data_IF_541324833664
#
_entry.id   IF_541324833664
#
_cell.length_a   1.000
_cell.length_b   1.000
_cell.length_c   1.000
_cell.angle_alpha   90.00
_cell.angle_beta   90.00
_cell.angle_gamma   90.00
#
_symmetry.space_group_name_H-M   'P 1'
#
loop_
_entity.id
_entity.type
_entity.pdbx_description
1 polymer ?
#
# COMPACT_ATOMS: atom_id res chain seq x y z
N UNK A 1 6.76 -8.49 18.05
CA UNK A 1 7.42 -8.15 16.80
C UNK A 1 6.38 -6.44 16.24
N UNK A 2 7.92 -5.96 15.84
CA UNK A 2 7.10 -4.58 15.57
C UNK A 2 6.59 -4.74 13.86
N UNK A 3 5.33 -4.85 13.42
CA UNK A 3 4.58 -5.04 12.36
C UNK A 3 4.51 -3.29 11.21
N UNK A 4 5.15 -3.74 10.12
CA UNK A 4 5.21 -2.73 9.00
C UNK A 4 4.57 -2.90 8.09
N UNK A 5 3.35 -2.14 7.79
CA UNK A 5 3.01 -2.47 6.69
C UNK A 5 3.01 -1.00 5.25
N UNK A 6 3.76 -1.66 4.34
CA UNK A 6 4.30 -0.55 3.39
C UNK A 6 3.44 -0.64 1.82
N UNK A 7 3.32 0.00 1.68
CA UNK A 7 2.10 0.49 0.07
C UNK A 7 2.84 1.47 -0.78
N UNK A 8 3.03 0.89 -1.63
CA UNK A 8 3.93 0.83 -2.79
C UNK A 8 2.86 1.63 -4.09
N UNK A 9 2.66 2.83 -3.82
CA UNK A 9 1.16 3.65 -4.52
C UNK A 9 1.91 4.30 -5.94
N UNK A 10 2.80 4.14 -6.32
CA UNK A 10 3.16 4.22 -7.28
C UNK A 10 2.83 3.68 -8.46
N UNK A 11 1.79 4.01 -9.47
CA UNK A 11 0.97 2.78 -10.18
C UNK A 11 1.64 2.26 -11.51
N UNK A 12 3.12 2.97 -11.60
CA UNK A 12 3.50 3.22 -12.82
C UNK A 12 4.97 1.56 -12.39
N UNK A 13 5.27 0.85 -13.14
CA UNK A 13 6.00 -0.01 -12.86
C UNK A 13 7.22 0.15 -12.67
N UNK A 14 8.02 1.47 -13.15
CA UNK A 14 9.06 1.76 -12.61
C UNK A 14 9.41 3.24 -12.22
N UNK A 15 9.96 3.48 -11.44
CA UNK A 15 10.03 5.48 -11.16
C UNK A 15 10.63 5.52 -9.61
N UNK A 16 11.08 6.68 -9.57
CA UNK A 16 12.12 7.03 -8.55
C UNK A 16 11.56 6.86 -7.56
N UNK A 17 10.05 7.27 -6.98
CA UNK A 17 9.69 6.87 -5.73
C UNK A 17 9.27 5.48 -5.41
N UNK A 18 9.31 4.48 -6.46
CA UNK A 18 9.89 3.22 -6.40
C UNK A 18 10.85 2.78 -5.76
N UNK A 19 12.02 3.25 -6.39
CA UNK A 19 13.43 2.65 -6.38
C UNK A 19 13.92 3.46 -4.89
N UNK A 20 13.51 4.51 -4.60
CA UNK A 20 13.66 4.79 -3.40
C UNK A 20 13.42 4.14 -2.06
N UNK A 21 11.78 3.39 -2.44
CA UNK A 21 11.26 3.08 -1.51
C UNK A 21 11.84 1.89 -1.05
N UNK A 22 11.91 1.22 -2.15
CA UNK A 22 12.53 -0.42 -2.06
C UNK A 22 13.83 -0.55 -1.62
N UNK A 23 14.77 0.85 -1.56
CA UNK A 23 16.41 0.99 -0.86
C UNK A 23 15.38 0.80 0.81
N UNK A 24 14.54 2.06 1.32
CA UNK A 24 13.98 2.26 2.10
C UNK A 24 13.58 1.04 3.21
N UNK A 25 13.21 0.41 2.56
CA UNK A 25 12.87 -1.26 2.82
C UNK A 25 13.16 -2.21 3.24
N UNK A 26 14.84 -2.04 2.31
CA UNK A 26 15.37 -3.21 2.98
C UNK A 26 16.04 -2.84 4.45
N UNK A 27 16.50 -1.75 4.63
CA UNK A 27 16.58 -1.50 6.32
C UNK A 27 15.57 -1.70 6.90
N UNK A 28 13.83 -1.96 6.61
CA UNK A 28 13.61 -2.54 7.64
C UNK A 28 13.59 -4.37 7.74
N UNK A 29 13.72 -4.89 6.52
CA UNK A 29 13.66 -6.31 5.68
C UNK A 29 15.16 -6.70 6.58
N UNK A 30 15.85 -6.41 6.41
CA UNK A 30 17.42 -6.89 7.70
C UNK A 30 17.61 -6.65 8.76
N UNK A 31 15.96 -6.31 9.72
CA UNK A 31 15.79 -6.73 11.23
C UNK A 31 15.15 -7.87 11.33
N UNK A 32 15.23 -8.43 12.10
CA UNK A 32 14.66 -9.81 12.41
C UNK A 32 13.46 -9.67 13.44
N UNK A 33 13.39 -9.03 14.12
CA UNK A 33 12.37 -8.27 14.93
C UNK A 33 11.65 -7.26 14.19
N UNK A 34 11.85 -7.04 12.88
CA UNK A 34 10.67 -6.76 12.32
C UNK A 34 9.58 -7.11 11.29
N UNK A 35 8.37 -7.62 11.16
CA UNK A 35 8.15 -8.23 10.12
C UNK A 35 7.51 -6.89 9.14
N UNK A 36 7.92 -7.34 7.58
CA UNK A 36 6.91 -6.03 6.82
C UNK A 36 6.46 -6.74 5.64
N UNK A 37 5.10 -6.30 5.64
CA UNK A 37 4.11 -6.69 5.01
C UNK A 37 4.10 -5.55 3.46
N UNK A 38 4.23 -5.92 2.04
CA UNK A 38 4.39 -4.84 1.33
C UNK A 38 3.24 -5.20 0.21
N UNK A 39 2.35 -3.80 0.14
CA UNK A 39 1.37 -3.84 -0.81
C UNK A 39 1.41 -3.14 -2.12
N UNK A 40 1.69 -3.52 -3.24
CA UNK A 40 1.72 -2.74 -4.19
C UNK A 40 0.63 -2.56 -4.50
N UNK A 41 -0.18 -1.23 -5.43
CA UNK A 41 -1.29 -0.78 -5.83
C UNK A 41 -1.73 -1.68 -7.18
N UNK A 42 -0.70 -1.74 -7.96
CA UNK A 42 -0.81 -2.47 -9.32
C UNK A 42 -1.25 -3.92 -9.03
N UNK A 43 -1.02 -4.70 -8.09
CA UNK A 43 -1.52 -6.44 -7.98
C UNK A 43 -2.65 -6.72 -7.19
N UNK A 44 -3.07 -5.40 -6.40
CA UNK A 44 -4.16 -5.37 -5.67
C UNK A 44 -5.65 -5.09 -7.07
N UNK A 45 -6.22 -6.34 -6.72
CA UNK A 45 -8.01 -6.29 -7.41
C UNK A 45 -8.73 -5.64 -6.77
N UNK A 46 -9.26 -4.86 -6.94
CA UNK A 46 -9.98 -3.90 -6.63
C UNK A 46 -10.67 -2.66 -7.87
N UNK A 47 -11.77 -2.75 -7.39
CA UNK A 47 -12.15 -1.36 -8.47
C UNK A 47 -11.93 0.06 -7.74
N UNK A 48 -11.22 1.30 -7.83
CA UNK A 48 -11.14 2.24 -7.52
C UNK A 48 -11.76 3.46 -6.96
N UNK A 49 -13.12 2.93 -7.42
CA UNK A 49 -14.41 3.98 -7.69
C UNK A 49 -15.46 3.50 -6.84
N UNK A 50 -15.50 2.36 -5.79
CA UNK A 50 -16.34 1.92 -5.27
C UNK A 50 -17.57 2.10 -5.57
N UNK A 51 -18.27 1.34 -6.79
CA UNK A 51 -19.45 1.59 -6.87
C UNK A 51 -20.79 1.07 -6.26
N UNK A 52 -20.89 0.77 -5.08
CA UNK A 52 -21.65 0.87 -4.26
C UNK A 52 -21.53 1.44 -3.24
N UNK A 53 -20.09 1.57 -2.97
CA UNK A 53 -20.07 2.83 -1.86
C UNK A 53 -19.61 1.35 -0.46
N UNK A 54 -19.84 1.42 0.76
CA UNK A 54 -19.15 0.66 1.56
C UNK A 54 -20.03 -0.85 1.45
N UNK A 55 -21.51 -0.69 0.53
CA UNK A 55 -21.89 -2.05 0.56
C UNK A 55 -20.93 -3.24 -0.99
N UNK A 56 -19.99 -2.21 -1.19
CA UNK A 56 -19.09 -2.82 -2.43
C UNK A 56 -18.80 -4.26 -1.81
N UNK A 57 -18.89 -5.07 -2.38
CA UNK A 57 -17.87 -6.85 -1.70
C UNK A 57 -16.26 -6.53 -1.87
N UNK A 58 -15.54 -6.83 -0.66
CA UNK A 58 -14.30 -6.30 -0.51
C UNK A 58 -13.83 -8.16 -1.03
N UNK A 59 -12.65 -7.22 -2.61
CA UNK A 59 -12.01 -8.28 -2.63
C UNK A 59 -11.20 -9.15 -0.99
N UNK A 60 -10.76 -10.33 -1.20
CA UNK A 60 -9.84 -11.11 -0.35
C UNK A 60 -8.65 -10.57 -0.32
N UNK A 61 -7.50 -9.35 -0.92
CA UNK A 61 -6.92 -8.78 -1.18
C UNK A 61 -6.83 -7.50 -0.25
N UNK A 62 -8.33 -6.86 -0.21
CA UNK A 62 -8.42 -5.39 0.18
C UNK A 62 -8.67 -6.02 1.84
N UNK A 63 -9.33 -6.92 1.75
CA UNK A 63 -9.27 -7.41 3.26
C UNK A 63 -8.04 -7.82 4.26
N UNK A 64 -7.11 -8.79 3.54
CA UNK A 64 -6.00 -8.75 4.01
C UNK A 64 -5.20 -7.57 4.49
N UNK A 65 -5.09 -6.64 3.16
CA UNK A 65 -4.78 -5.46 3.46
C UNK A 65 -5.19 -4.43 4.75
N UNK A 66 -6.15 -4.72 4.94
CA UNK A 66 -7.23 -3.78 5.87
C UNK A 66 -6.57 -4.46 7.29
N UNK A 67 -6.96 -5.76 7.47
CA UNK A 67 -6.71 -6.72 8.75
C UNK A 67 -4.73 -6.18 8.98
N UNK A 68 -4.15 -6.30 7.92
CA UNK A 68 -2.27 -5.78 8.14
C UNK A 68 -2.54 -4.90 8.88
N UNK A 69 -3.23 -3.67 7.77
CA UNK A 69 -3.22 -1.97 8.45
C UNK A 69 -3.63 -1.94 9.93
N UNK A 70 -4.83 -2.50 10.20
CA UNK A 70 -5.31 -2.61 11.43
C UNK A 70 -4.58 -3.27 12.16
N UNK A 71 -3.48 -3.80 12.25
CA UNK A 71 -2.35 -4.57 13.28
C UNK A 71 -0.95 -3.96 13.11
N UNK A 72 -0.57 -2.98 12.45
CA UNK A 72 0.51 -2.00 12.07
C UNK A 72 1.05 -1.18 12.96
N UNK A 73 2.49 -1.09 13.54
CA UNK A 73 2.74 -0.61 14.77
C UNK A 73 3.43 0.89 13.61
N UNK A 74 3.67 0.73 12.06
CA UNK A 74 3.91 1.54 11.40
C UNK A 74 3.40 1.28 10.23
N UNK A 75 2.74 2.38 9.75
CA UNK A 75 2.38 2.62 7.83
C UNK A 75 2.99 3.38 7.13
N UNK A 76 3.62 3.13 5.90
CA UNK A 76 4.42 3.57 5.07
C UNK A 76 3.45 3.45 3.38
N UNK A 77 3.79 4.70 3.35
CA UNK A 77 3.17 4.96 1.78
C UNK A 77 4.00 5.43 0.91
N UNK A 78 4.77 4.63 -0.42
CA UNK A 78 5.39 5.81 -1.64
C UNK A 78 4.76 6.23 -2.63
N UNK A 79 4.51 7.27 -2.82
CA UNK A 79 3.81 7.74 -4.36
C UNK A 79 4.11 8.90 -4.98
N UNK A 80 4.41 8.86 -6.07
CA UNK A 80 4.54 9.91 -6.58
C UNK A 80 3.13 10.96 -6.32
N UNK A 81 3.51 12.06 -6.46
CA UNK A 81 2.70 13.26 -5.86
C UNK A 81 1.66 13.79 -7.88
N UNK A 82 0.64 13.44 -7.41
CA UNK A 82 -0.26 14.14 -8.94
C UNK A 82 -1.12 14.72 -8.66
N UNK A 83 -0.97 15.99 -8.95
CA UNK A 83 -2.29 16.81 -9.08
C UNK A 83 -1.70 17.42 -7.65
N UNK A 84 -0.92 17.44 -6.78
CA UNK A 84 -1.15 18.04 -5.37
C UNK A 84 -1.72 17.01 -4.72
N UNK A 85 -1.44 15.68 -4.98
CA UNK A 85 -2.47 14.23 -3.93
C UNK A 85 -1.81 13.34 -4.34
N UNK A 86 -2.36 12.30 -3.91
CA UNK A 86 -1.52 10.59 -4.10
C UNK A 86 -2.07 10.29 -5.48
N UNK A 87 -1.53 9.20 -6.32
CA UNK A 87 -2.54 8.98 -7.66
C UNK A 87 -4.18 8.49 -7.14
N UNK A 88 -4.75 8.31 -8.38
CA UNK A 88 -6.16 8.26 -8.37
C UNK A 88 -6.18 6.59 -7.81
N UNK A 89 -5.68 5.74 -8.22
CA UNK A 89 -5.34 4.03 -7.81
C UNK A 89 -5.27 3.87 -6.50
N UNK A 90 -4.16 4.72 -5.75
CA UNK A 90 -4.07 4.94 -4.28
C UNK A 90 -4.83 5.16 -3.70
N UNK A 91 -5.47 6.71 -3.90
CA UNK A 91 -7.11 7.27 -3.50
C UNK A 91 -8.27 6.24 -3.01
N UNK A 92 -8.12 5.36 -4.20
CA UNK A 92 -9.60 4.58 -4.46
C UNK A 92 -9.05 3.24 -3.33
N UNK A 93 -7.38 2.86 -3.54
CA UNK A 93 -7.68 1.85 -1.81
C UNK A 93 -7.68 2.70 -0.47
N UNK A 94 -7.67 3.86 -0.22
CA UNK A 94 -8.36 4.81 0.67
C UNK A 94 -9.22 4.78 0.91
N UNK A 95 -10.10 4.75 -0.43
CA UNK A 95 -11.55 4.99 0.18
C UNK A 95 -12.16 3.63 0.75
#
# INVERSE_FOLDING_TARGET
>A
MAKVVAIIGDPREKGTSRDLFQKYLSFFQEHPTIEVKIYDIRELAFDPNLPEGYRTEQTPEIIALKNDVHSADLLLFSYPVWWFNVPAVLKGVID
#
